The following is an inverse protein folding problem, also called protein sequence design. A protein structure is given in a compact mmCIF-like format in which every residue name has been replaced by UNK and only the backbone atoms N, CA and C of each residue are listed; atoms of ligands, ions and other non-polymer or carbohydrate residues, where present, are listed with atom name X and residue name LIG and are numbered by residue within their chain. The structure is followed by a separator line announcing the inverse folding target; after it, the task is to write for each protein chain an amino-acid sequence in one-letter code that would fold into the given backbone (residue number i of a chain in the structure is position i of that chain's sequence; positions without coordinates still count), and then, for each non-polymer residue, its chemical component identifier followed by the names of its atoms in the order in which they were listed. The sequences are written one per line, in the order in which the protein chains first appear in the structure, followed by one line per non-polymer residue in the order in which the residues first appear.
data_IF_298281087936
#
_entry.id   IF_298281087936
#
_cell.length_a   1.000
_cell.length_b   1.000
_cell.length_c   1.000
_cell.angle_alpha   90.00
_cell.angle_beta   90.00
_cell.angle_gamma   90.00
#
_symmetry.space_group_name_H-M   'P 1'
#
loop_
_entity.id
_entity.type
_entity.pdbx_description
1 polymer ?
#
# COMPACT_ATOMS: atom_id res chain seq x y z
N UNK A 1 17.42 -7.50 22.42
CA UNK A 1 16.93 -7.25 21.57
C UNK A 1 16.15 -5.74 22.29
N UNK A 2 16.67 -4.66 22.00
CA UNK A 2 15.54 -3.79 22.94
C UNK A 2 14.64 -3.22 21.49
N UNK A 3 13.28 -3.04 22.07
CA UNK A 3 12.32 -3.02 20.74
C UNK A 3 12.97 -1.78 20.42
N UNK A 4 13.42 -0.75 20.46
CA UNK A 4 13.89 0.79 20.10
C UNK A 4 15.02 0.76 19.51
N UNK A 5 15.49 0.07 18.89
CA UNK A 5 16.81 -0.31 18.57
C UNK A 5 17.06 0.71 16.83
N UNK A 6 18.27 1.25 16.64
CA UNK A 6 18.59 2.15 15.78
C UNK A 6 18.47 1.75 14.00
N UNK A 7 19.13 0.54 14.20
CA UNK A 7 19.41 -0.16 13.43
C UNK A 7 17.96 -1.44 12.61
N UNK A 8 17.26 -1.75 13.81
CA UNK A 8 16.09 -2.70 13.47
C UNK A 8 14.70 -1.60 13.65
N UNK A 9 14.52 -0.38 14.26
CA UNK A 9 13.50 0.43 13.94
C UNK A 9 13.66 1.01 12.60
N UNK A 10 12.50 0.09 11.98
CA UNK A 10 12.11 0.86 10.28
C UNK A 10 11.05 1.71 10.20
N UNK A 11 10.20 1.90 9.04
CA UNK A 11 9.53 2.68 8.86
C UNK A 11 8.38 2.05 7.90
N UNK A 12 7.32 2.42 8.07
CA UNK A 12 6.14 1.56 7.23
C UNK A 12 5.58 2.87 6.82
N UNK A 13 5.15 2.69 5.88
CA UNK A 13 3.76 3.37 4.95
C UNK A 13 2.40 3.07 4.60
N UNK A 14 1.35 3.75 5.22
CA UNK A 14 0.64 3.34 5.02
C UNK A 14 -0.55 3.80 3.75
N UNK A 15 -1.48 3.80 3.44
CA UNK A 15 -2.23 4.14 2.69
C UNK A 15 -3.89 4.37 2.49
N UNK A 16 -4.85 4.73 1.86
CA UNK A 16 -6.06 4.59 1.58
C UNK A 16 -7.14 4.93 2.74
N UNK A 17 -6.71 5.45 3.81
CA UNK A 17 -7.40 5.66 5.33
C UNK A 17 -8.35 7.21 4.85
N UNK A 18 -8.93 7.46 5.84
CA UNK A 18 -10.10 8.67 5.37
C UNK A 18 -10.94 9.13 6.42
N UNK A 19 -11.36 10.06 7.57
CA UNK A 19 -12.17 10.20 8.11
C UNK A 19 -13.65 10.61 7.84
N UNK A 20 -13.45 11.58 6.48
CA UNK A 20 -14.86 12.25 6.26
C UNK A 20 -16.10 11.25 5.96
N UNK A 21 -17.01 11.34 5.58
CA UNK A 21 -18.32 10.45 4.83
C UNK A 21 -18.91 11.16 3.68
N UNK A 22 -17.89 11.92 2.87
CA UNK A 22 -17.99 12.50 1.70
C UNK A 22 -18.08 10.95 0.49
N UNK A 23 -18.95 10.49 -0.04
CA UNK A 23 -18.57 9.60 -1.35
C UNK A 23 -18.59 8.47 -0.52
N UNK A 24 -18.03 8.01 0.46
CA UNK A 24 -17.64 6.59 0.62
C UNK A 24 -17.24 6.76 2.54
N UNK A 25 -17.67 5.83 2.75
CA UNK A 25 -17.57 5.59 4.09
C UNK A 25 -16.12 5.63 5.04
N UNK A 26 -15.89 6.30 6.40
CA UNK A 26 -14.33 6.33 6.84
C UNK A 26 -14.05 4.76 6.69
N UNK A 27 -12.33 5.12 6.27
CA UNK A 27 -11.44 3.65 5.93
C UNK A 27 -10.22 3.86 7.05
N UNK A 28 -10.06 2.70 7.59
CA UNK A 28 -8.67 2.57 7.71
C UNK A 28 -7.65 2.82 6.74
N UNK A 29 -6.34 3.17 6.66
CA UNK A 29 -5.48 3.06 6.17
C UNK A 29 -5.11 1.45 6.09
N UNK A 30 -4.15 0.90 4.96
CA UNK A 30 -3.45 -0.44 5.03
C UNK A 30 -2.26 -0.16 4.36
N UNK A 31 -1.74 -1.15 4.47
CA UNK A 31 -0.07 -0.88 4.14
C UNK A 31 0.50 -1.50 3.22
N UNK A 32 1.14 -0.13 2.40
CA UNK A 32 1.81 -0.36 1.26
C UNK A 32 3.34 -0.84 1.10
N UNK A 33 4.04 -0.45 2.28
CA UNK A 33 5.46 -0.71 1.85
C UNK A 33 5.75 -0.48 4.07
N UNK A 34 6.70 -1.91 3.54
CA UNK A 34 7.17 -2.25 4.91
C UNK A 34 8.74 -2.01 5.19
N UNK A 35 8.92 -1.85 6.25
CA UNK A 35 10.84 -2.23 6.16
C UNK A 35 11.82 -0.88 5.62
N UNK A 36 11.03 0.20 5.71
CA UNK A 36 11.95 1.04 4.76
C UNK A 36 13.11 1.80 6.21
N UNK A 37 14.38 1.91 5.52
CA UNK A 37 15.10 1.86 6.61
C UNK A 37 15.02 3.69 7.74
N UNK A 38 15.70 3.37 8.60
CA UNK A 38 15.47 4.85 9.41
C UNK A 38 16.91 5.61 8.76
N UNK A 39 16.78 6.73 8.11
CA UNK A 39 17.87 7.45 7.23
C UNK A 39 17.88 9.18 7.71
N UNK A 40 18.13 9.56 9.31
CA UNK A 40 17.66 11.01 9.19
C UNK A 40 18.97 11.63 8.78
N UNK A 41 18.91 12.93 8.24
CA UNK A 41 17.75 14.10 8.87
C UNK A 41 16.25 13.87 7.67
N UNK A 42 16.78 13.19 6.79
CA UNK A 42 15.71 13.40 5.82
C UNK A 42 15.18 12.32 4.98
N UNK A 43 15.13 11.49 5.24
CA UNK A 43 14.47 9.98 5.02
C UNK A 43 14.42 10.01 3.13
N UNK A 44 14.89 9.67 2.32
CA UNK A 44 15.67 10.03 1.18
C UNK A 44 14.51 8.54 0.48
N UNK A 45 14.68 7.58 1.15
CA UNK A 45 13.74 6.19 0.68
C UNK A 45 12.10 6.50 1.03
N UNK A 46 11.85 6.71 2.31
CA UNK A 46 10.58 6.96 2.88
C UNK A 46 9.84 7.90 1.48
N UNK A 47 10.93 9.54 1.22
CA UNK A 47 10.11 10.52 0.43
C UNK A 47 10.11 9.93 -0.91
N UNK A 48 11.12 9.15 -1.55
CA UNK A 48 11.09 8.36 -2.98
C UNK A 48 9.52 7.45 -3.30
N UNK A 49 9.26 6.85 -2.01
CA UNK A 49 7.81 5.93 -1.74
C UNK A 49 6.91 6.61 -2.02
N UNK A 50 6.82 7.93 -0.89
CA UNK A 50 5.67 8.47 -0.86
C UNK A 50 5.43 9.22 -2.37
N UNK A 51 6.21 10.04 -2.52
CA UNK A 51 6.24 10.76 -4.36
C UNK A 51 5.51 9.56 -5.14
N UNK A 52 6.19 8.65 -5.87
CA UNK A 52 5.71 7.19 -6.33
C UNK A 52 4.20 7.21 -6.35
N UNK A 53 3.68 6.54 -5.21
CA UNK A 53 2.45 6.38 -4.87
C UNK A 53 1.86 8.17 -5.16
N UNK A 54 2.04 9.11 -4.77
CA UNK A 54 0.95 10.41 -5.40
C UNK A 54 1.29 10.30 -6.56
N UNK A 55 2.75 10.02 -7.34
CA UNK A 55 2.17 10.48 -8.76
C UNK A 55 1.34 9.14 -9.25
N UNK A 56 1.63 8.14 -9.53
CA UNK A 56 0.98 7.13 -9.61
C UNK A 56 -1.35 7.64 -9.42
N UNK A 57 -1.07 8.25 -8.45
CA UNK A 57 -2.29 8.77 -8.15
C UNK A 57 -2.87 9.51 -8.79
N UNK A 58 -2.07 10.73 -8.86
CA UNK A 58 -2.16 11.80 -9.90
C UNK A 58 -2.67 11.27 -11.38
N UNK A 59 -1.48 10.50 -11.81
CA UNK A 59 -1.78 9.94 -12.95
C UNK A 59 -3.39 9.39 -13.43
N UNK A 60 -3.64 8.15 -12.42
CA UNK A 60 -4.90 7.35 -12.97
C UNK A 60 -6.58 7.38 -11.80
N UNK A 61 -6.24 8.51 -10.97
CA UNK A 61 -7.06 8.76 -10.30
C UNK A 61 -8.17 9.70 -10.91
N UNK A 62 -9.67 9.55 -10.81
CA UNK A 62 -10.58 10.26 -11.31
C UNK A 62 -11.00 11.58 -10.43
N UNK A 63 -11.67 12.13 -10.94
CA UNK A 63 -11.86 13.80 -10.19
C UNK A 63 -12.79 13.56 -8.99
N UNK A 64 -12.40 13.67 -8.10
CA UNK A 64 -12.99 13.66 -6.71
C UNK A 64 -12.76 12.16 -5.93
N UNK A 65 -11.60 11.33 -6.61
CA UNK A 65 -11.54 10.48 -5.96
C UNK A 65 -10.59 10.56 -4.84
N UNK A 66 -10.66 10.10 -3.74
CA UNK A 66 -9.32 9.74 -2.95
C UNK A 66 -8.61 9.08 -2.82
N UNK A 67 -7.29 8.37 -2.64
CA UNK A 67 -6.60 7.53 -2.63
C UNK A 67 -7.38 6.17 -2.65
N UNK A 68 -7.85 6.39 -1.22
CA UNK A 68 -8.88 5.01 -0.95
C UNK A 68 -9.91 4.13 -1.89
N UNK A 69 -10.42 5.39 -2.40
CA UNK A 69 -11.34 5.14 -3.32
C UNK A 69 -11.40 4.57 -5.10
N UNK A 70 -9.82 5.53 -4.96
CA UNK A 70 -9.07 5.27 -6.66
C UNK A 70 -8.38 3.21 -6.14
N UNK A 71 -7.70 2.93 -5.06
CA UNK A 71 -7.17 1.48 -4.64
C UNK A 71 -8.52 0.62 -5.00
N UNK A 72 -9.55 0.71 -4.00
CA UNK A 72 -10.97 0.09 -4.27
C UNK A 72 -11.32 -0.22 -5.47
N UNK A 73 -11.26 0.67 -6.48
CA UNK A 73 -12.06 0.93 -8.10
C UNK A 73 -10.80 0.09 -8.27
N UNK A 74 -9.41 0.31 -8.86
CA UNK A 74 -8.43 -0.47 -9.94
C UNK A 74 -8.29 -2.06 -9.32
N UNK A 75 -8.16 -1.93 -7.65
CA UNK A 75 -7.68 -3.41 -7.03
C UNK A 75 -6.63 -3.02 -6.39
N UNK A 76 -6.03 -3.63 -5.51
CA UNK A 76 -4.74 -3.75 -5.15
C UNK A 76 -3.74 -4.55 -5.56
N UNK A 77 -3.73 -5.01 -6.70
CA UNK A 77 -2.80 -6.09 -7.84
C UNK A 77 -2.23 -4.64 -8.48
N UNK A 78 -3.32 -4.04 -9.59
CA UNK A 78 -3.32 -2.81 -9.87
C UNK A 78 -2.62 -1.93 -9.43
N UNK A 79 -2.45 -1.60 -8.00
CA UNK A 79 -2.07 -0.74 -7.69
C UNK A 79 -0.71 -0.80 -7.25
N UNK A 80 -0.32 -2.32 -6.75
CA UNK A 80 1.21 -2.40 -7.12
C UNK A 80 1.50 -2.26 -8.44
N UNK A 81 1.58 -2.77 -9.25
CA UNK A 81 1.72 -2.50 -10.74
C UNK A 81 2.22 -1.27 -10.59
N UNK A 82 1.11 -0.43 -10.91
CA UNK A 82 1.01 1.13 -11.05
C UNK A 82 2.06 1.83 -10.35
N UNK A 83 2.29 1.07 -9.05
CA UNK A 83 3.14 1.86 -8.49
C UNK A 83 4.69 1.20 -8.37
N UNK A 84 4.55 0.36 -9.23
CA UNK A 84 6.35 -0.56 -9.05
C UNK A 84 6.63 -1.00 -7.65
N UNK A 85 5.52 -1.12 -6.52
CA UNK A 85 6.00 -1.45 -5.17
C UNK A 85 6.33 -2.98 -5.28
N UNK A 86 6.77 -3.86 -4.20
CA UNK A 86 7.17 -4.92 -4.41
C UNK A 86 5.64 -5.04 -3.32
N UNK A 87 5.13 -6.31 -3.64
CA UNK A 87 3.85 -7.13 -2.71
C UNK A 87 4.94 -8.43 -2.00
N UNK A 88 5.03 -7.61 -0.38
CA UNK A 88 5.95 -8.56 0.18
C UNK A 88 4.83 -9.70 0.81
N UNK A 89 5.43 -10.78 1.61
CA UNK A 89 4.46 -11.70 3.04
C UNK A 89 3.83 -10.20 3.97
N UNK A 90 4.64 -9.32 4.04
CA UNK A 90 4.02 -8.41 5.42
C UNK A 90 2.81 -7.79 5.09
N UNK A 91 2.28 -7.70 3.82
CA UNK A 91 1.07 -7.28 3.40
C UNK A 91 -0.01 -7.57 3.89
N UNK A 92 0.20 -9.63 4.03
CA UNK A 92 -0.88 -10.30 4.67
C UNK A 92 -1.20 -10.30 5.87
N UNK A 93 -2.34 -9.81 6.31
CA UNK A 93 -2.94 -9.76 7.59
C UNK A 93 -2.89 -10.99 8.70
N UNK A 94 -1.88 -11.29 9.82
CA UNK A 94 -1.76 -12.61 10.32
C UNK A 94 -1.84 -12.54 11.54
N UNK A 95 -2.80 -11.20 12.02
CA UNK A 95 -3.40 -10.86 13.30
C UNK A 95 -4.73 -11.56 13.18
N UNK A 96 -4.75 -12.32 14.73
CA UNK A 96 -5.87 -13.01 14.97
C UNK A 96 -7.47 -12.90 14.61
N UNK A 97 -7.82 -11.75 14.18
CA UNK A 97 -8.95 -11.57 12.99
C UNK A 97 -8.73 -11.27 11.63
N UNK A 98 -7.34 -11.54 11.09
CA UNK A 98 -7.17 -10.60 9.99
C UNK A 98 -7.89 -12.11 8.77
N UNK A 99 -8.12 -12.93 9.46
CA UNK A 99 -9.19 -13.80 7.98
C UNK A 99 -10.34 -12.95 6.93
N UNK A 100 -11.06 -11.82 7.82
CA UNK A 100 -11.91 -11.26 7.37
C UNK A 100 -10.97 -10.09 6.18
N UNK A 101 -9.85 -10.33 6.53
CA UNK A 101 -9.22 -9.00 5.14
C UNK A 101 -9.02 -9.54 3.92
N UNK A 102 -8.90 -10.85 3.62
CA UNK A 102 -8.45 -11.67 2.11
C UNK A 102 -9.58 -11.99 1.58
N UNK A 103 -9.10 -12.16 0.37
CA UNK A 103 -10.26 -12.24 -0.67
C UNK A 103 -10.42 -14.05 -0.47
N UNK A 104 -12.14 -13.91 -0.21
CA UNK A 104 -13.06 -15.08 -0.10
C UNK A 104 -13.61 -15.40 -1.99
N UNK A 105 -13.16 -15.04 -2.58
CA UNK A 105 -13.65 -14.63 -4.00
C UNK A 105 -12.78 -15.29 -5.08
N UNK A 106 -13.59 -15.67 -6.19
CA UNK A 106 -13.02 -15.67 -7.13
C UNK A 106 -12.89 -14.69 -8.47
N UNK A 107 -13.52 -13.42 -7.53
CA UNK A 107 -13.32 -12.28 -8.57
C UNK A 107 -12.05 -11.84 -8.33
N UNK A 108 -10.97 -12.19 -9.34
CA UNK A 108 -9.58 -11.77 -9.18
C UNK A 108 -9.10 -11.56 -10.64
N UNK A 109 -8.48 -10.17 -10.19
CA UNK A 109 -8.05 -9.54 -11.87
C UNK A 109 -6.76 -9.71 -12.08
N UNK A 110 -6.45 -10.74 -12.99
CA UNK A 110 -5.18 -11.37 -13.24
C UNK A 110 -4.41 -9.75 -13.49
N UNK A 111 -3.06 -9.57 -13.14
CA UNK A 111 -1.82 -8.89 -13.42
C UNK A 111 -1.30 -9.43 -14.19
N UNK A 112 -0.61 -8.57 -15.44
CA UNK A 112 0.27 -9.10 -16.43
C UNK A 112 1.22 -9.08 -15.87
N UNK A 113 1.73 -10.12 -15.19
CA UNK A 113 2.86 -10.64 -14.72
C UNK A 113 4.11 -10.57 -15.80
N UNK A 114 5.32 -9.66 -15.60
CA UNK A 114 6.28 -9.74 -16.32
C UNK A 114 7.23 -11.20 -16.61
N UNK A 115 6.23 -12.85 -16.91
CA UNK A 115 6.51 -13.34 -16.60
C UNK A 115 8.14 -13.56 -17.51
N UNK A 116 9.05 -13.49 -16.70
CA UNK A 116 10.66 -14.39 -17.63
C UNK A 116 9.97 -15.47 -17.43
N UNK A 117 9.53 -16.35 -18.38
CA UNK A 117 9.60 -17.38 -18.18
C UNK A 117 11.07 -18.04 -18.27
N UNK A 118 11.77 -17.74 -17.35
CA UNK A 118 13.02 -18.58 -16.95
C UNK A 118 13.50 -18.57 -15.67
#
# INVERSE_FOLDING_TARGET
MQINDPEHTKIAVWVGGKHSNARSRPMFHKLAVAGLPNNPPRWPEVSAVVRKILRAYQQDAREWERIGEWIERIGWPRFFELTGLPFTPYHIDDWRGGRASLNASAHIRLSAGTGDGR
#
